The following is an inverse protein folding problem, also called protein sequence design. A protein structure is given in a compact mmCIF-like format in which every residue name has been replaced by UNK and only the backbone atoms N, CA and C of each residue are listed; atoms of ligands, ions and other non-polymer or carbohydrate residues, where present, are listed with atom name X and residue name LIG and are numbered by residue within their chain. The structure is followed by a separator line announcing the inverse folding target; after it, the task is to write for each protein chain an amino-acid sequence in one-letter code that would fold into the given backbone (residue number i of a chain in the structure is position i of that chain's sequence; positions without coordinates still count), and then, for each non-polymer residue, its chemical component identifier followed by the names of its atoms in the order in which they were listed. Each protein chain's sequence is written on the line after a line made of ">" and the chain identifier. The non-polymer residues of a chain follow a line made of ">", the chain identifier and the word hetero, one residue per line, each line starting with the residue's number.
data_IF_836469575709
#
_entry.id   IF_836469575709
#
_cell.length_a   1.000
_cell.length_b   1.000
_cell.length_c   1.000
_cell.angle_alpha   90.00
_cell.angle_beta   90.00
_cell.angle_gamma   90.00
#
_symmetry.space_group_name_H-M   'P 1'
#
loop_
_entity.id
_entity.type
_entity.pdbx_description
1 polymer ?
#
# COMPACT_ATOMS: atom_id res chain seq x y z
N UNK A 1 -1.05 -12.91 -6.61
CA UNK A 1 0.23 -12.95 -6.34
C UNK A 1 0.42 -12.64 -4.66
N UNK A 2 1.31 -12.53 -3.94
CA UNK A 2 1.59 -11.99 -2.42
C UNK A 2 1.76 -10.54 -2.35
N UNK A 3 1.46 -10.05 -1.33
CA UNK A 3 1.95 -8.14 -0.98
C UNK A 3 2.97 -7.97 -1.67
N UNK A 4 4.09 -8.76 -1.56
CA UNK A 4 5.28 -8.26 -2.24
C UNK A 4 5.69 -7.70 -3.94
N UNK A 5 4.97 -8.68 -4.52
CA UNK A 5 4.67 -8.67 -5.85
C UNK A 5 3.63 -7.74 -6.61
N UNK A 6 2.50 -7.33 -5.64
CA UNK A 6 1.48 -6.61 -5.86
C UNK A 6 2.22 -5.06 -5.76
N UNK A 7 3.12 -4.55 -4.71
CA UNK A 7 3.72 -3.15 -4.01
C UNK A 7 4.56 -3.44 -5.72
N UNK A 8 5.50 -4.13 -5.57
CA UNK A 8 6.48 -4.20 -6.74
C UNK A 8 6.06 -3.54 -8.15
N UNK A 9 5.18 -4.24 -8.71
CA UNK A 9 4.36 -4.31 -9.72
C UNK A 9 3.49 -2.66 -9.81
N UNK A 10 2.97 -2.17 -8.69
CA UNK A 10 2.08 -0.62 -8.68
C UNK A 10 3.19 0.04 -8.87
N UNK A 11 4.45 -0.17 -8.22
CA UNK A 11 5.39 0.98 -7.97
C UNK A 11 5.76 0.83 -9.47
N UNK A 12 6.57 -0.04 -10.16
CA UNK A 12 6.61 0.18 -11.60
C UNK A 12 5.78 0.57 -12.14
N UNK A 13 4.73 0.39 -12.42
CA UNK A 13 3.63 0.79 -13.47
C UNK A 13 3.36 2.36 -13.16
N UNK A 14 3.20 2.36 -11.73
CA UNK A 14 2.81 3.98 -11.55
C UNK A 14 3.79 4.39 -11.57
N UNK A 15 5.28 4.59 -11.69
CA UNK A 15 6.72 5.10 -12.22
C UNK A 15 6.63 5.35 -13.31
N UNK A 16 6.60 4.11 -13.77
CA UNK A 16 6.93 4.63 -15.32
C UNK A 16 5.47 5.72 -16.23
N UNK A 17 4.39 4.92 -15.58
CA UNK A 17 2.97 5.97 -15.68
C UNK A 17 3.41 7.27 -15.68
N UNK A 18 3.69 7.83 -14.20
CA UNK A 18 4.00 9.25 -13.97
C UNK A 18 5.37 9.79 -14.72
N UNK A 19 6.24 9.35 -14.87
CA UNK A 19 7.21 10.14 -15.69
C UNK A 19 6.41 10.17 -17.43
N UNK A 20 5.77 9.83 -17.68
CA UNK A 20 4.56 9.60 -18.74
C UNK A 20 3.91 10.74 -19.07
N UNK A 21 3.08 10.65 -17.68
CA UNK A 21 2.00 12.10 -17.60
C UNK A 21 2.70 12.99 -16.98
N UNK A 22 3.93 13.02 -16.57
CA UNK A 22 4.39 14.27 -15.69
C UNK A 22 3.98 14.69 -14.64
N UNK A 23 3.55 13.73 -13.53
CA UNK A 23 3.01 13.79 -12.50
C UNK A 23 4.15 13.00 -11.33
N UNK A 24 3.92 14.33 -10.09
CA UNK A 24 4.32 13.73 -8.81
C UNK A 24 3.91 12.94 -8.05
N UNK A 25 4.46 11.29 -7.88
CA UNK A 25 3.49 9.78 -7.07
C UNK A 25 3.78 10.38 -5.49
N UNK A 26 2.84 10.16 -5.08
CA UNK A 26 2.81 9.49 -3.79
C UNK A 26 2.75 8.03 -3.08
N UNK A 27 4.08 7.71 -3.36
CA UNK A 27 4.37 6.28 -3.23
C UNK A 27 3.69 5.38 -1.56
N UNK A 28 3.56 6.33 -0.46
CA UNK A 28 2.75 5.68 0.47
C UNK A 28 1.52 5.36 -0.53
N UNK A 29 0.50 6.35 -0.74
CA UNK A 29 -0.46 5.54 -1.08
C UNK A 29 -0.53 4.51 -2.56
N UNK A 30 0.32 5.34 -3.16
CA UNK A 30 0.35 3.51 -4.43
C UNK A 30 0.89 2.55 -3.88
N UNK A 31 1.40 2.47 -2.55
CA UNK A 31 1.69 0.77 -2.37
C UNK A 31 0.22 0.50 -1.87
N UNK A 32 -0.58 1.56 -1.14
CA UNK A 32 -1.31 0.87 0.09
C UNK A 32 -2.51 0.44 -1.04
N UNK A 33 -2.90 1.14 -1.87
CA UNK A 33 -4.08 0.93 -3.42
C UNK A 33 -3.17 -0.69 -4.12
N UNK A 34 -2.10 -0.59 -3.87
CA UNK A 34 -2.15 -2.16 -4.46
C UNK A 34 -2.28 -3.47 -3.80
N UNK A 35 -2.66 -3.28 -2.41
CA UNK A 35 -2.86 -4.26 -1.72
C UNK A 35 -4.36 -4.34 -0.87
N UNK A 36 -5.07 -3.01 -1.00
CA UNK A 36 -6.36 -2.79 -0.30
C UNK A 36 -6.96 -3.72 -0.86
N UNK A 37 -7.54 -4.24 -2.18
CA UNK A 37 -8.14 -5.66 -2.33
C UNK A 37 -8.38 -6.44 -1.32
N UNK A 38 -7.37 -7.11 -1.47
CA UNK A 38 -6.81 -7.85 0.12
C UNK A 38 -7.57 -7.97 1.33
N UNK A 39 -7.71 -6.58 1.91
CA UNK A 39 -8.41 -6.44 3.09
C UNK A 39 -9.25 -7.15 3.29
N UNK A 40 -10.53 -7.49 2.20
CA UNK A 40 -11.41 -8.58 2.19
C UNK A 40 -11.32 -9.83 2.83
N UNK A 41 -9.99 -10.24 2.82
CA UNK A 41 -9.37 -11.66 3.76
C UNK A 41 -9.49 -11.41 5.34
N UNK A 42 -9.60 -9.95 5.60
CA UNK A 42 -9.74 -9.76 6.88
C UNK A 42 -11.18 -9.91 7.05
N UNK A 43 -11.85 -9.21 6.53
CA UNK A 43 -13.51 -9.59 6.84
C UNK A 43 -13.79 -10.76 6.54
N UNK A 44 -13.37 -11.77 5.27
CA UNK A 44 -13.63 -13.32 5.16
C UNK A 44 -13.23 -13.86 7.03
N UNK A 45 -12.07 -13.42 7.03
CA UNK A 45 -11.77 -14.27 8.52
C UNK A 45 -12.37 -13.63 9.73
N UNK A 46 -13.29 -12.49 9.95
CA UNK A 46 -14.05 -12.12 11.18
C UNK A 46 -15.42 -13.03 11.04
N UNK A 47 -16.21 -12.38 9.77
CA UNK A 47 -17.05 -13.24 9.66
C UNK A 47 -17.43 -14.64 8.88
N UNK A 48 -16.52 -15.43 8.47
CA UNK A 48 -16.52 -16.63 8.17
C UNK A 48 -17.08 -16.18 6.26
N UNK A 49 -17.08 -15.48 5.98
CA UNK A 49 -17.54 -15.13 4.59
C UNK A 49 -16.30 -15.08 3.43
N UNK A 50 -17.22 -16.09 2.29
CA UNK A 50 -16.04 -16.23 1.50
C UNK A 50 -16.33 -15.30 0.11
N UNK A 51 -16.23 -14.03 0.57
CA UNK A 51 -16.73 -12.76 -0.38
C UNK A 51 -14.81 -12.24 -1.28
N UNK A 52 -13.44 -13.07 -0.72
CA UNK A 52 -12.52 -12.56 -0.72
C UNK A 52 -12.38 -12.66 -2.45
N UNK A 53 -11.82 -12.18 -3.16
CA UNK A 53 -11.63 -12.22 -4.87
C UNK A 53 -13.70 -11.52 -6.00
N UNK A 54 -13.72 -11.26 -4.70
CA UNK A 54 -15.04 -10.70 -5.36
C UNK A 54 -15.29 -8.81 -4.73
N UNK A 55 -16.41 -8.77 -4.69
CA UNK A 55 -16.20 -6.97 -4.88
C UNK A 55 -15.00 -5.87 -4.75
N UNK A 56 -14.10 -6.43 -3.65
CA UNK A 56 -13.09 -5.39 -3.78
C UNK A 56 -12.19 -5.70 -4.99
N UNK A 57 -12.43 -6.99 -6.15
CA UNK A 57 -11.16 -6.75 -7.00
C UNK A 57 -11.97 -6.92 -8.30
N UNK A 58 -13.05 -6.42 -8.07
CA UNK A 58 -14.17 -6.07 -9.00
C UNK A 58 -13.51 -4.78 -9.92
N UNK A 59 -13.10 -4.76 -11.39
CA UNK A 59 -12.60 -3.44 -11.98
C UNK A 59 -13.94 -2.71 -12.41
N UNK A 60 -14.95 -2.87 -11.82
CA UNK A 60 -16.58 -2.56 -12.21
C UNK A 60 -16.49 -1.60 -10.90
N UNK A 61 -16.16 -2.16 -9.67
CA UNK A 61 -16.06 -1.48 -8.34
C UNK A 61 -15.10 -0.35 -8.53
N UNK A 62 -13.95 -0.78 -8.82
CA UNK A 62 -12.97 0.40 -8.62
C UNK A 62 -12.92 1.34 -9.43
N UNK A 63 -13.66 1.14 -10.36
CA UNK A 63 -13.58 2.13 -11.84
C UNK A 63 -15.22 3.56 -11.23
N UNK A 64 -16.19 2.33 -10.32
CA UNK A 64 -17.12 3.11 -9.73
C UNK A 64 -16.64 4.30 -8.61
N UNK A 65 -15.67 3.69 -7.53
CA UNK A 65 -15.24 4.35 -6.33
C UNK A 65 -14.04 5.27 -7.22
N UNK A 66 -13.24 5.00 -8.06
CA UNK A 66 -12.63 6.20 -8.94
C UNK A 66 -13.28 6.97 -9.76
N UNK A 67 -14.51 7.26 -10.02
CA UNK A 67 -15.20 8.48 -11.28
C UNK A 67 -14.74 9.72 -9.95
N UNK A 68 -15.21 9.77 -8.70
CA UNK A 68 -15.27 11.05 -8.22
C UNK A 68 -13.53 11.54 -8.36
N UNK A 69 -12.80 10.80 -8.07
CA UNK A 69 -11.27 11.17 -8.06
C UNK A 69 -10.60 11.59 -9.21
N UNK A 70 -11.04 10.50 -10.19
CA UNK A 70 -11.03 11.54 -12.07
C UNK A 70 -11.73 12.68 -12.15
N UNK A 71 -13.05 12.60 -11.82
CA UNK A 71 -13.62 13.93 -11.73
C UNK A 71 -12.54 15.34 -11.27
N UNK A 72 -12.29 14.78 -10.08
CA UNK A 72 -11.61 15.96 -9.16
C UNK A 72 -10.34 16.41 -9.48
N UNK A 73 -9.44 15.22 -9.77
CA UNK A 73 -8.01 15.39 -9.47
C UNK A 73 -7.45 14.83 -10.74
N UNK A 74 -8.06 14.59 -12.01
CA UNK A 74 -7.77 13.77 -13.34
C UNK A 74 -6.78 13.17 -13.65
N UNK A 75 -6.30 13.10 -14.16
CA UNK A 75 -5.04 12.65 -14.53
C UNK A 75 -4.70 12.13 -13.65
N UNK A 76 -3.78 13.25 -12.21
CA UNK A 76 -3.24 13.00 -11.47
C UNK A 76 -3.49 11.22 -10.86
N UNK A 77 -4.80 10.64 -11.26
CA UNK A 77 -5.53 9.49 -10.04
C UNK A 77 -4.80 8.02 -11.04
N UNK A 78 -4.55 8.81 -12.29
CA UNK A 78 -4.40 7.29 -13.41
C UNK A 78 -3.30 6.24 -12.86
N UNK A 79 -2.38 6.88 -12.16
CA UNK A 79 -1.22 5.85 -11.84
C UNK A 79 -1.96 4.91 -10.35
N UNK A 80 -2.71 5.78 -9.51
CA UNK A 80 -3.30 5.27 -8.64
C UNK A 80 -4.09 3.98 -8.56
N UNK A 81 -5.33 4.18 -9.79
CA UNK A 81 -5.57 3.80 -9.98
C UNK A 81 -5.19 2.90 -10.66
N UNK A 82 -4.47 2.54 -11.57
CA UNK A 82 -3.79 1.28 -12.10
C UNK A 82 -3.24 0.67 -11.06
N UNK A 83 -2.36 1.10 -9.67
CA UNK A 83 -2.32 0.60 -8.55
C UNK A 83 -3.26 -0.48 -8.11
N UNK A 84 -4.31 0.30 -8.11
CA UNK A 84 -5.66 -0.66 -7.37
C UNK A 84 -5.44 -2.04 -8.44
N UNK A 85 -6.14 -1.66 -9.49
CA UNK A 85 -6.57 -2.72 -11.01
C UNK A 85 -5.52 -3.57 -10.97
N UNK A 86 -4.24 -3.13 -11.05
CA UNK A 86 -2.97 -4.05 -11.19
C UNK A 86 -3.07 -5.04 -10.39
N UNK A 87 -3.68 -5.39 -8.86
CA UNK A 87 -4.00 -6.20 -8.07
C UNK A 87 -5.00 -7.51 -8.76
N UNK A 88 -5.54 -7.21 -9.32
CA UNK A 88 -6.99 -8.28 -10.01
C UNK A 88 -6.24 -8.59 -11.24
N UNK A 89 -6.06 -7.49 -12.20
CA UNK A 89 -5.64 -7.82 -13.50
C UNK A 89 -4.73 -8.02 -14.07
N UNK A 90 -3.50 -8.02 -12.86
CA UNK A 90 -2.18 -8.64 -13.14
C UNK A 90 -1.71 -9.63 -12.05
N UNK A 91 -1.80 -9.26 -11.05
CA UNK A 91 -1.61 -10.51 -10.02
C UNK A 91 -2.17 -11.32 -10.08
N UNK A 92 -3.29 -11.46 -9.42
CA UNK A 92 -4.45 -12.43 -9.23
C UNK A 92 -5.28 -13.08 -10.89
N UNK A 93 -5.39 -12.44 -11.73
CA UNK A 93 -6.00 -12.76 -12.91
C UNK A 93 -4.70 -13.75 -13.63
N UNK A 94 -3.70 -13.58 -13.08
CA UNK A 94 -2.57 -14.35 -13.92
C UNK A 94 -1.74 -15.54 -13.40
N UNK A 95 -2.05 -15.26 -11.56
CA UNK A 95 -1.37 -15.89 -10.69
C UNK A 95 -2.66 -15.52 -9.29
N UNK A 96 -2.90 -17.44 -9.18
CA UNK A 96 -4.50 -17.70 -8.26
C UNK A 96 -6.14 -17.64 -8.80
N UNK A 97 -6.25 -16.79 -9.65
CA UNK A 97 -7.55 -16.92 -10.07
C UNK A 97 -8.32 -16.49 -9.48
N UNK A 98 -9.36 -16.76 -9.99
CA UNK A 98 -10.89 -17.15 -9.74
C UNK A 98 -12.09 -15.81 -8.97
N UNK A 99 -10.94 -14.36 -10.02
CA UNK A 99 -11.41 -13.26 -9.86
C UNK A 99 -13.20 -12.99 -10.58
N UNK A 100 -14.45 -12.04 -9.52
CA UNK A 100 -15.22 -11.58 -9.82
C UNK A 100 -15.19 -10.24 -10.47
N UNK A 101 -14.48 -9.98 -11.93
CA UNK A 101 -13.87 -9.36 -12.55
C UNK A 101 -15.19 -7.64 -12.62
N UNK A 102 -16.25 -8.70 -12.61
CA UNK A 102 -17.35 -8.11 -13.15
C UNK A 102 -18.45 -7.84 -12.25
N UNK A 103 -18.05 -7.95 -11.26
CA UNK A 103 -19.18 -7.64 -9.93
C UNK A 103 -19.71 -6.18 -9.64
N UNK A 104 -20.78 -5.94 -10.07
CA UNK A 104 -21.65 -6.73 -9.39
C UNK A 104 -22.88 -7.64 -10.31
N UNK A 105 -22.17 -7.08 -11.75
CA UNK A 105 -22.93 -7.46 -12.98
C UNK A 105 -22.83 -8.98 -13.76
N UNK A 106 -21.96 -9.46 -13.01
CA UNK A 106 -21.45 -10.96 -13.32
C UNK A 106 -20.79 -11.51 -11.92
N UNK A 107 -21.28 -12.66 -11.50
CA UNK A 107 -20.20 -13.62 -10.90
C UNK A 107 -19.00 -14.08 -11.48
N UNK A 108 -19.50 -14.66 -12.55
CA UNK A 108 -18.47 -15.49 -13.23
C UNK A 108 -17.18 -15.42 -13.00
N UNK A 109 -16.08 -16.18 -12.61
CA UNK A 109 -14.96 -16.37 -12.20
C UNK A 109 -13.95 -16.12 -13.45
N UNK A 110 -13.04 -15.38 -13.29
CA UNK A 110 -11.79 -15.18 -14.43
C UNK A 110 -10.37 -15.52 -13.84
N UNK A 111 -9.65 -15.59 -14.79
CA UNK A 111 -8.25 -15.91 -14.21
C UNK A 111 -7.10 -16.94 -15.69
N UNK A 112 -6.37 -16.77 -15.61
CA UNK A 112 -5.62 -17.81 -16.37
C UNK A 112 -5.95 -19.13 -16.49
N UNK A 113 -6.38 -19.75 -15.26
CA UNK A 113 -6.09 -21.21 -15.09
C UNK A 113 -7.94 -21.05 -15.71
N UNK A 114 -8.26 -20.81 -15.79
CA UNK A 114 -9.94 -21.03 -15.98
C UNK A 114 -10.00 -20.66 -17.50
N UNK A 115 -8.97 -20.72 -18.08
CA UNK A 115 -8.80 -20.11 -19.95
C UNK A 115 -7.85 -21.32 -19.93
N UNK A 116 -7.82 -22.41 -19.50
CA UNK A 116 -6.87 -23.80 -19.62
C UNK A 116 -5.52 -23.61 -19.35
N UNK A 117 -5.03 -22.49 -18.81
CA UNK A 117 -3.62 -22.75 -18.43
C UNK A 117 -3.56 -23.70 -17.11
N UNK A 118 -2.07 -23.49 -16.71
CA UNK A 118 -1.73 -24.25 -15.25
C UNK A 118 -2.11 -23.57 -14.90
N UNK A 119 -2.58 -23.78 -13.29
CA UNK A 119 -2.61 -23.26 -12.07
C UNK A 119 -1.67 -22.77 -11.33
N UNK A 120 -1.28 -21.24 -10.68
CA UNK A 120 -0.20 -21.07 -10.86
C UNK A 120 -0.14 -20.65 -9.07
N UNK A 121 0.24 -21.56 -8.26
CA UNK A 121 -0.03 -21.36 -6.98
C UNK A 121 0.95 -20.08 -6.43
N UNK A 122 0.36 -19.80 -5.52
CA UNK A 122 1.10 -18.68 -4.56
C UNK A 122 2.34 -19.40 -3.73
N UNK A 123 2.45 -20.18 -3.80
CA UNK A 123 3.81 -20.83 -2.90
C UNK A 123 4.35 -21.41 -4.01
N UNK A 124 4.01 -21.67 -5.59
CA UNK A 124 4.58 -21.94 -6.61
C UNK A 124 6.15 -21.96 -6.69
N UNK A 125 6.80 -22.55 -7.52
CA UNK A 125 8.47 -21.77 -7.61
C UNK A 125 8.51 -20.83 -8.37
N UNK A 126 7.34 -20.61 -9.74
CA UNK A 126 7.36 -19.58 -10.55
C UNK A 126 6.68 -18.18 -10.20
N UNK A 127 5.17 -18.07 -9.03
CA UNK A 127 5.31 -17.38 -8.33
C UNK A 127 6.71 -16.47 -7.41
N UNK A 128 6.91 -17.64 -6.83
CA UNK A 128 7.62 -17.20 -5.75
C UNK A 128 9.24 -16.32 -6.67
N UNK A 129 9.45 -17.01 -8.08
CA UNK A 129 10.53 -16.19 -8.60
C UNK A 129 10.11 -14.93 -9.12
N UNK A 130 8.85 -14.70 -10.00
CA UNK A 130 8.06 -13.48 -10.36
C UNK A 130 8.58 -12.47 -9.38
N UNK A 131 7.70 -12.83 -8.36
CA UNK A 131 7.55 -11.47 -7.26
C UNK A 131 9.09 -11.15 -6.96
N UNK A 132 9.69 -12.28 -6.72
CA UNK A 132 11.74 -11.66 -6.14
C UNK A 132 11.72 -10.94 -7.62
N UNK A 133 11.51 -11.15 -8.31
CA UNK A 133 11.96 -10.52 -9.84
C UNK A 133 11.73 -9.35 -9.57
N UNK A 134 10.23 -8.96 -9.79
CA UNK A 134 9.82 -7.91 -9.45
C UNK A 134 10.16 -6.98 -8.33
N UNK A 135 10.07 -7.68 -7.36
CA UNK A 135 10.96 -7.04 -6.25
C UNK A 135 12.12 -6.14 -6.33
N UNK A 136 13.17 -6.92 -6.89
CA UNK A 136 14.62 -6.80 -7.16
C UNK A 136 14.43 -5.40 -8.07
N UNK A 137 13.62 -5.65 -9.18
CA UNK A 137 13.74 -4.44 -10.06
C UNK A 137 12.99 -3.36 -9.39
N UNK A 138 11.86 -3.18 -8.68
CA UNK A 138 11.15 -2.34 -8.03
C UNK A 138 12.10 -2.02 -7.48
N UNK A 139 12.91 -2.18 -6.59
CA UNK A 139 13.88 -1.93 -5.47
C UNK A 139 15.69 -1.13 -6.05
N UNK A 140 15.57 -1.57 -7.24
CA UNK A 140 16.47 -1.20 -8.33
C UNK A 140 15.92 0.47 -8.54
N UNK A 141 14.70 0.50 -9.22
CA UNK A 141 14.15 1.56 -9.88
C UNK A 141 13.93 2.42 -8.56
N UNK A 142 13.57 2.06 -7.33
CA UNK A 142 13.10 2.79 -6.23
C UNK A 142 14.38 3.55 -5.57
N UNK A 143 15.65 2.78 -5.55
CA UNK A 143 17.23 3.33 -5.62
C UNK A 143 17.54 4.34 -6.23
N UNK A 144 17.30 4.08 -7.36
CA UNK A 144 17.80 4.79 -8.70
C UNK A 144 17.37 6.29 -8.86
N UNK A 145 15.86 6.27 -8.92
CA UNK A 145 14.91 7.73 -9.34
C UNK A 145 15.11 8.25 -7.85
N UNK A 146 15.79 7.50 -6.65
CA UNK A 146 15.43 8.44 -5.10
C UNK A 146 14.36 8.73 -4.15
N UNK A 147 13.35 7.88 -5.05
CA UNK A 147 12.17 7.60 -4.26
C UNK A 147 12.23 7.05 -3.29
N UNK A 148 12.81 6.02 -2.77
CA UNK A 148 13.18 5.20 -1.44
C UNK A 148 13.43 6.93 -0.48
N UNK A 149 14.19 7.86 -0.50
CA UNK A 149 14.19 9.08 0.35
C UNK A 149 12.67 9.30 1.09
N UNK A 150 11.52 9.12 0.25
CA UNK A 150 10.42 9.27 1.10
C UNK A 150 10.07 8.63 2.16
N UNK A 151 10.21 7.20 2.27
CA UNK A 151 9.93 6.69 3.59
C UNK A 151 11.08 7.38 4.73
N UNK A 152 12.02 7.97 4.68
CA UNK A 152 12.83 8.80 5.47
C UNK A 152 12.91 10.38 5.87
N UNK A 153 11.32 10.60 5.49
CA UNK A 153 10.72 12.39 5.85
C UNK A 153 9.56 11.78 6.51
N UNK A 154 9.30 12.38 7.01
CA UNK A 154 8.30 13.15 8.31
C UNK A 154 7.34 13.67 7.37
N UNK A 155 5.72 12.64 6.97
CA UNK A 155 4.89 13.03 5.98
C UNK A 155 3.64 12.34 6.42
N UNK A 156 2.60 13.29 6.73
CA UNK A 156 1.71 12.99 7.42
C UNK A 156 1.15 11.54 6.39
N UNK A 157 1.30 11.68 5.05
CA UNK A 157 1.18 10.48 4.22
C UNK A 157 1.62 9.56 4.49
N UNK A 158 3.24 9.11 4.49
CA UNK A 158 3.50 8.14 5.14
C UNK A 158 2.58 7.56 6.35
N UNK A 159 2.06 7.52 7.48
CA UNK A 159 0.80 7.42 8.41
C UNK A 159 0.12 5.63 7.36
N UNK A 160 -0.36 6.24 6.19
CA UNK A 160 -1.29 4.97 5.68
C UNK A 160 -0.44 3.82 5.51
N UNK A 161 1.00 4.12 5.58
CA UNK A 161 1.91 2.43 5.30
C UNK A 161 1.48 1.86 6.64
N UNK A 162 0.37 2.29 7.74
CA UNK A 162 0.16 1.09 9.01
C UNK A 162 -0.69 0.09 7.88
N UNK A 163 -1.48 0.05 7.00
CA UNK A 163 -2.05 -1.15 6.48
C UNK A 163 -0.85 -2.17 5.80
N UNK A 164 -0.30 -1.47 4.72
CA UNK A 164 0.73 -2.43 4.35
C UNK A 164 1.67 -3.35 5.07
N UNK A 165 1.87 -2.05 6.59
CA UNK A 165 2.91 -3.36 7.86
C UNK A 165 2.09 -4.35 8.14
N UNK A 166 0.81 -4.01 8.30
CA UNK A 166 -0.32 -5.23 9.16
C UNK A 166 0.03 -6.59 7.85
N UNK A 167 -0.16 -6.36 6.64
CA UNK A 167 -0.26 -7.18 5.36
C UNK A 167 0.98 -7.66 5.22
N UNK A 168 1.95 -7.55 5.37
CA UNK A 168 2.80 -8.25 5.66
C UNK A 168 3.61 -8.77 6.45
N UNK A 169 3.20 -7.93 7.40
CA UNK A 169 3.90 -8.86 9.30
C UNK A 169 2.61 -10.01 9.10
N UNK A 170 1.14 -10.10 9.26
CA UNK A 170 0.98 -11.03 9.44
C UNK A 170 1.05 -12.41 8.97
N UNK A 171 1.51 -12.48 7.41
CA UNK A 171 1.77 -14.02 6.45
C UNK A 171 3.16 -14.16 7.34
N UNK A 172 3.95 -13.47 7.52
CA UNK A 172 5.62 -13.64 7.45
C UNK A 172 6.05 -14.16 9.31
N UNK A 173 4.95 -13.59 10.05
CA UNK A 173 5.19 -14.10 11.54
C UNK A 173 3.89 -14.84 12.14
N UNK A 174 3.03 -15.19 12.08
CA UNK A 174 1.56 -15.32 11.83
C UNK A 174 1.68 -16.69 11.52
N UNK A 175 1.43 -16.76 10.08
CA UNK A 175 1.38 -17.33 8.84
C UNK A 175 0.06 -16.88 8.11
N UNK A 176 -1.04 -16.12 9.10
CA UNK A 176 -2.22 -15.47 8.11
C UNK A 176 -2.00 -14.98 6.74
N UNK A 177 -3.15 -15.32 6.18
CA UNK A 177 -3.81 -16.46 6.12
C UNK A 177 -3.30 -17.51 5.79
N UNK A 178 -2.78 -18.27 5.79
CA UNK A 178 -2.10 -19.17 5.44
C UNK A 178 -1.98 -20.44 6.79
N UNK A 179 -1.74 -21.43 6.79
CA UNK A 179 -1.88 -22.82 7.74
C UNK A 179 -0.15 -22.34 8.52
N UNK A 180 0.66 -21.83 8.28
CA UNK A 180 2.55 -21.47 8.92
C UNK A 180 3.29 -20.17 8.35
N UNK A 181 3.28 -19.74 8.84
CA UNK A 181 4.60 -18.32 8.64
C UNK A 181 5.29 -18.52 7.26
N UNK A 182 5.18 -17.81 6.78
CA UNK A 182 6.32 -17.58 5.53
C UNK A 182 7.87 -17.38 5.75
N UNK A 183 8.23 -17.34 7.47
CA UNK A 183 9.63 -17.62 7.59
C UNK A 183 9.96 -18.77 7.45
N UNK A 184 9.26 -19.70 7.78
CA UNK A 184 9.39 -20.93 7.43
C UNK A 184 8.82 -21.91 6.14
N UNK A 185 7.82 -21.43 5.26
CA UNK A 185 7.42 -22.44 4.49
C UNK A 185 8.03 -21.50 3.31
N UNK A 186 7.91 -19.74 3.10
CA UNK A 186 9.12 -19.49 1.91
C UNK A 186 9.87 -18.49 2.37
N UNK A 187 11.30 -18.95 3.08
CA UNK A 187 12.08 -18.02 3.24
C UNK A 187 13.15 -16.55 2.17
N UNK A 188 13.12 -17.24 1.30
CA UNK A 188 13.20 -16.13 0.01
C UNK A 188 11.87 -14.77 0.66
N UNK A 189 11.06 -15.31 0.05
CA UNK A 189 9.58 -14.05 -0.04
C UNK A 189 9.92 -13.38 1.25
N UNK A 190 10.13 -14.57 2.37
CA UNK A 190 9.69 -13.76 3.79
C UNK A 190 11.01 -12.56 3.98
N UNK A 191 11.86 -12.66 3.23
CA UNK A 191 13.11 -11.49 3.17
C UNK A 191 12.59 -10.40 2.59
N UNK A 192 11.93 -10.04 1.59
CA UNK A 192 11.40 -9.53 0.71
C UNK A 192 10.46 -8.56 2.07
N UNK A 193 9.61 -9.31 2.43
CA UNK A 193 8.28 -8.89 3.45
C UNK A 193 9.04 -7.93 4.12
N UNK A 194 10.04 -8.71 5.22
CA UNK A 194 10.91 -8.13 6.36
C UNK A 194 11.70 -6.61 5.84
N UNK A 195 12.02 -6.76 4.38
CA UNK A 195 12.01 -5.38 3.88
C UNK A 195 11.60 -4.47 4.07
N UNK A 196 10.01 -4.35 3.38
CA UNK A 196 9.42 -3.59 3.59
C UNK A 196 8.67 -3.29 4.92
N UNK A 197 8.54 -3.73 5.74
CA UNK A 197 8.25 -3.90 6.90
C UNK A 197 8.97 -3.10 7.65
N UNK A 198 10.01 -3.47 7.60
CA UNK A 198 11.54 -2.29 8.25
C UNK A 198 10.83 -0.57 7.30
N UNK A 199 11.04 -0.64 5.79
CA UNK A 199 10.82 0.36 5.64
C UNK A 199 9.57 0.90 5.76
N UNK A 200 8.66 0.53 5.64
CA UNK A 200 7.34 1.04 6.42
C UNK A 200 7.36 1.58 7.44
N UNK A 201 8.03 0.48 8.44
CA UNK A 201 7.76 1.28 9.95
C UNK A 201 9.13 1.97 10.34
N UNK A 202 10.16 2.75 9.76
CA UNK A 202 10.82 3.79 9.81
C UNK A 202 9.81 5.16 9.51
N UNK A 203 8.81 4.57 8.29
CA UNK A 203 8.35 5.73 7.55
C UNK A 203 7.17 6.18 8.90
N UNK A 204 6.71 5.25 9.34
CA UNK A 204 5.37 6.03 9.90
C UNK A 204 5.85 6.33 11.66
N UNK A 205 7.23 5.72 12.30
CA UNK A 205 7.41 5.92 13.10
C UNK A 205 8.23 7.34 13.14
N UNK A 206 9.15 7.49 12.46
CA UNK A 206 9.52 8.84 12.11
C UNK A 206 7.97 10.04 12.01
N UNK A 207 7.21 9.58 11.17
CA UNK A 207 6.04 10.90 11.06
C UNK A 207 5.35 10.80 12.02
N UNK A 208 5.02 9.72 13.04
CA UNK A 208 4.63 9.70 14.78
C UNK A 208 5.42 10.33 15.43
N UNK A 209 6.95 10.17 15.64
CA UNK A 209 7.50 11.23 16.36
C UNK A 209 7.71 12.67 16.35
N UNK A 210 7.49 13.22 14.76
CA UNK A 210 7.76 14.50 14.35
C UNK A 210 6.02 15.32 14.92
N UNK A 211 5.12 14.49 14.85
CA UNK A 211 3.66 14.80 14.94
C UNK A 211 3.90 14.75 16.40
N UNK A 212 4.67 14.21 17.24
CA UNK A 212 4.77 14.13 19.17
C UNK A 212 5.11 14.82 19.25
N UNK A 213 6.76 15.30 18.84
CA UNK A 213 7.32 16.29 19.21
C UNK A 213 6.48 17.94 18.72
N UNK A 214 5.53 17.91 17.60
CA UNK A 214 5.28 19.28 17.55
C UNK A 214 4.28 19.86 18.03
N UNK A 215 3.32 18.95 18.22
CA UNK A 215 2.08 18.49 19.84
C UNK A 215 2.55 18.88 20.94
N UNK A 216 3.69 18.40 21.52
CA UNK A 216 4.37 19.15 22.68
C UNK A 216 4.66 20.19 22.80
N UNK A 217 5.17 20.89 21.81
CA UNK A 217 6.09 22.50 21.49
C UNK A 217 4.95 22.79 21.51
N UNK A 218 3.84 23.08 20.73
CA UNK A 218 2.88 23.66 21.10
C UNK A 218 2.01 24.05 22.17
N UNK A 219 2.31 22.19 22.67
CA UNK A 219 0.82 22.35 24.23
C UNK A 219 2.19 23.63 25.01
N UNK A 220 3.29 23.07 25.27
CA UNK A 220 4.48 24.65 26.17
C UNK A 220 4.30 25.59 25.60
N UNK A 221 4.13 26.08 24.41
CA UNK A 221 3.86 27.67 24.22
C UNK A 221 2.72 28.03 24.84
N UNK A 222 1.45 27.15 24.44
CA UNK A 222 0.17 27.92 25.08
C UNK A 222 0.07 27.91 26.76
N UNK A 223 0.83 27.35 27.53
CA UNK A 223 1.27 27.21 29.35
C UNK A 223 1.95 28.27 29.76
N UNK A 224 3.00 29.21 28.52
CA UNK A 224 3.38 30.39 29.18
C UNK A 224 2.12 31.51 29.29
N UNK A 225 2.49 32.12 30.42
CA UNK A 225 1.42 33.30 30.96
C UNK A 225 1.85 34.22 29.74
N UNK A 226 0.93 34.67 29.54
CA UNK A 226 1.22 36.32 28.63
C UNK A 226 1.62 37.06 29.57
N UNK A 227 3.18 37.67 30.27
CA UNK A 227 3.57 38.80 30.75
C UNK A 227 2.98 39.68 30.12
N UNK A 228 1.81 40.32 30.91
CA UNK A 228 1.61 41.52 30.88
C UNK A 228 2.11 42.18 31.11
N UNK A 229 3.34 43.12 30.12
CA UNK A 229 3.80 44.52 30.69
C UNK A 229 3.22 45.35 30.87
N UNK A 230 2.70 45.71 31.88
CA UNK A 230 2.65 46.97 32.04
C UNK A 230 3.71 47.86 32.64
N UNK A 231 4.07 48.53 31.33
CA UNK A 231 4.47 49.83 31.12
C UNK A 231 4.20 51.26 32.25
N UNK A 232 4.57 50.84 33.70
CA UNK A 232 4.12 51.96 34.32
C UNK A 232 5.20 53.47 33.86
N UNK A 233 4.55 54.30 33.33
CA UNK A 233 4.88 55.71 32.88
C UNK A 233 5.79 56.16 33.99
N UNK A 234 6.35 56.73 34.11
CA UNK A 234 7.44 57.58 35.20
C UNK A 234 6.84 59.26 34.19
N UNK A 235 5.91 59.27 35.24
CA UNK A 235 5.59 61.03 35.02
C UNK A 235 6.83 61.41 35.96
N UNK A 236 7.38 62.25 35.47
CA UNK A 236 8.23 63.33 36.04
C UNK A 236 7.42 64.63 36.24
N UNK A 237 7.48 65.19 37.80
CA UNK A 237 7.41 66.34 38.28
C UNK A 237 7.80 66.57 39.65
#
# INVERSE_FOLDING_TARGET
>A
MFAVGHMASAYLLGKGLSKVLRIKLNIPILLVLSILPDVDIIYDFFTGSDLHRGPTHSIVVALIAFIPLFIIYRKKVIPYFLALISHSLIGDFFIGGRLQLFWPFSTTQYGLHELGSYYIGITDPVNIALELSLFVIATLVLYKSGDWKVFFKSNKTNLVLIIPIATVLLPSTLGYPFSAPLLLTAPPLAIAHLFYLMLFSIAVLKTLFYLYNKYFQHSIKKTQPINSNSNLVTGRS
#
